data_IF_744534906724
#
_entry.id   IF_744534906724
#
_cell.length_a   1.000
_cell.length_b   1.000
_cell.length_c   1.000
_cell.angle_alpha   90.00
_cell.angle_beta   90.00
_cell.angle_gamma   90.00
#
_symmetry.space_group_name_H-M   'P 1'
#
loop_
_entity.id
_entity.type
_entity.pdbx_description
1 polymer ?
#
# COMPACT_ATOMS: atom_id res chain seq x y z
N UNK A 1 -10.51 -4.82 0.57
CA UNK A 1 -10.67 -3.76 0.14
C UNK A 1 -10.69 -2.87 1.23
N UNK A 2 -10.12 -1.74 1.89
CA UNK A 2 -10.15 -1.00 2.59
C UNK A 2 -10.23 0.39 1.78
N UNK A 3 -11.04 1.13 2.03
CA UNK A 3 -11.14 2.66 1.22
C UNK A 3 -11.17 3.87 2.36
N UNK A 4 -10.20 3.85 2.80
CA UNK A 4 -9.89 4.92 3.85
C UNK A 4 -9.39 6.54 3.50
N UNK A 5 -9.58 7.35 3.89
CA UNK A 5 -8.90 8.24 3.66
C UNK A 5 -7.52 8.62 4.17
N UNK A 6 -6.69 8.53 3.58
CA UNK A 6 -5.16 8.56 3.84
C UNK A 6 -4.41 9.35 3.96
N UNK A 7 -4.87 10.62 2.99
CA UNK A 7 -4.59 12.41 3.10
C UNK A 7 -4.81 13.25 3.71
N UNK A 8 -6.31 12.49 4.46
CA UNK A 8 -6.78 14.14 4.94
C UNK A 8 -7.80 14.56 4.11
N UNK A 9 -7.97 14.58 3.07
CA UNK A 9 -8.56 15.28 2.01
C UNK A 9 -10.00 15.49 2.22
N UNK A 10 -10.54 14.52 3.09
CA UNK A 10 -12.06 14.13 3.01
C UNK A 10 -12.72 13.39 1.75
N UNK A 11 -11.93 12.89 0.49
CA UNK A 11 -11.88 11.55 -0.17
C UNK A 11 -11.45 10.54 0.24
N UNK A 12 -11.67 9.52 -0.11
CA UNK A 12 -11.07 8.12 0.26
C UNK A 12 -9.82 7.63 -1.05
N UNK A 13 -9.10 6.76 -0.55
CA UNK A 13 -8.12 6.70 -1.71
C UNK A 13 -8.27 4.63 -2.07
N UNK A 14 -8.31 4.40 -3.03
CA UNK A 14 -7.92 2.94 -3.78
C UNK A 14 -6.58 2.54 -3.15
N UNK A 15 -6.63 1.24 -3.06
CA UNK A 15 -5.81 0.61 -2.57
C UNK A 15 -6.27 -1.09 -3.48
N UNK A 16 -4.74 -1.24 -4.17
CA UNK A 16 -4.94 -2.45 -5.03
C UNK A 16 -3.97 -3.02 -4.90
N UNK A 17 -4.25 -4.70 -4.46
CA UNK A 17 -3.24 -5.54 -3.82
C UNK A 17 -2.92 -6.32 -5.12
N UNK A 18 -1.59 -6.99 -5.45
CA UNK A 18 -1.10 -7.68 -6.32
C UNK A 18 0.05 -8.71 -5.37
N UNK A 19 -0.98 -9.53 -4.84
CA UNK A 19 0.58 -10.70 -3.97
C UNK A 19 1.36 -11.50 -4.42
N UNK A 20 0.82 -11.74 -5.64
CA UNK A 20 1.77 -12.64 -6.41
C UNK A 20 2.80 -11.67 -7.43
N UNK A 21 2.50 -10.35 -7.59
CA UNK A 21 3.41 -9.37 -7.96
C UNK A 21 4.84 -10.05 -8.32
N UNK A 22 5.40 -10.18 -9.09
CA UNK A 22 7.06 -10.51 -9.38
C UNK A 22 7.85 -9.03 -9.76
N UNK A 23 7.39 -8.07 -9.49
CA UNK A 23 8.22 -6.77 -10.52
C UNK A 23 9.06 -6.53 -9.86
N UNK A 24 9.20 -6.40 -8.08
CA UNK A 24 10.70 -6.73 -7.93
C UNK A 24 12.14 -7.91 -7.10
N UNK A 25 10.78 -8.63 -7.25
CA UNK A 25 11.29 -10.03 -6.78
C UNK A 25 10.12 -11.55 -6.80
N UNK A 26 10.73 -12.15 -6.90
CA UNK A 26 10.33 -13.50 -7.24
C UNK A 26 8.81 -13.90 -5.85
N UNK A 27 7.40 -13.26 -6.56
CA UNK A 27 6.41 -13.54 -5.21
C UNK A 27 6.53 -12.31 -4.44
N UNK A 28 7.03 -11.28 -4.64
CA UNK A 28 7.51 -10.09 -3.64
C UNK A 28 5.80 -9.67 -3.12
N UNK A 29 5.01 -9.42 -3.92
CA UNK A 29 3.61 -9.24 -3.47
C UNK A 29 4.14 -7.57 -3.74
N UNK A 30 2.90 -6.97 -4.43
CA UNK A 30 3.01 -5.38 -4.32
C UNK A 30 1.37 -4.85 -3.98
N UNK A 31 1.32 -3.62 -3.13
CA UNK A 31 0.32 -3.00 -2.97
C UNK A 31 0.75 -1.75 -3.64
N UNK A 32 -0.81 -0.95 -4.51
CA UNK A 32 -0.57 0.41 -4.93
C UNK A 32 -1.93 1.05 -4.57
N UNK A 33 -1.45 2.53 -4.33
CA UNK A 33 -2.04 3.70 -3.30
C UNK A 33 -2.77 4.55 -4.88
N UNK A 34 -4.00 4.49 -4.92
CA UNK A 34 -4.13 5.64 -5.66
C UNK A 34 -4.88 6.69 -5.06
N UNK A 35 -4.39 7.84 -5.29
CA UNK A 35 -5.53 9.08 -4.39
C UNK A 35 -6.44 9.81 -5.28
N UNK A 36 -7.71 10.20 -4.45
CA UNK A 36 -8.31 10.87 -5.34
C UNK A 36 -8.41 11.98 -6.37
N UNK A 37 -6.96 12.99 -5.51
CA UNK A 37 -6.64 13.61 -5.91
C UNK A 37 -5.32 13.30 -6.65
N UNK A 38 -4.61 12.27 -7.17
CA UNK A 38 -3.43 12.01 -7.30
C UNK A 38 -4.33 11.24 -8.49
N UNK A 39 -3.65 9.70 -9.20
CA UNK A 39 -3.53 9.08 -9.92
C UNK A 39 -5.32 9.13 -10.55
N UNK A 40 -6.23 9.15 -10.02
CA UNK A 40 -7.77 8.88 -9.99
C UNK A 40 -8.21 10.19 -10.74
N UNK A 41 -7.46 11.40 -10.23
CA UNK A 41 -7.96 12.52 -10.78
C UNK A 41 -7.22 12.63 -11.65
N UNK A 42 -6.33 12.24 -12.91
CA UNK A 42 -5.40 12.40 -13.59
C UNK A 42 -5.83 11.35 -14.55
N UNK A 43 -6.46 10.22 -14.29
CA UNK A 43 -6.49 9.16 -15.58
C UNK A 43 -8.00 9.12 -16.17
N UNK A 44 -8.44 9.08 -17.43
CA UNK A 44 -9.38 8.96 -18.01
C UNK A 44 -10.06 7.70 -18.09
N UNK A 45 -10.65 6.63 -18.98
CA UNK A 45 -11.31 5.66 -18.70
C UNK A 45 -10.24 4.55 -18.07
N UNK A 46 -9.34 4.53 -17.81
CA UNK A 46 -8.81 2.99 -17.57
C UNK A 46 -7.22 3.84 -16.86
N UNK A 47 -6.91 3.15 -15.89
CA UNK A 47 -6.05 3.61 -15.06
C UNK A 47 -4.51 2.32 -14.91
N UNK A 48 -3.34 2.73 -15.38
CA UNK A 48 -2.30 1.83 -15.38
C UNK A 48 -1.93 1.96 -14.22
N UNK A 49 -1.27 0.50 -13.51
CA UNK A 49 -1.06 0.66 -11.86
C UNK A 49 0.23 1.53 -11.88
N UNK A 50 1.11 1.30 -12.82
CA UNK A 50 2.52 2.66 -13.18
C UNK A 50 2.26 3.69 -12.89
N UNK A 51 0.76 4.45 -13.00
CA UNK A 51 0.51 5.32 -12.47
C UNK A 51 0.31 5.75 -10.74
N UNK A 52 0.27 4.82 -10.00
CA UNK A 52 0.00 4.98 -8.45
C UNK A 52 0.66 5.78 -8.11
N UNK A 53 0.09 6.82 -7.22
CA UNK A 53 0.77 7.72 -5.99
C UNK A 53 1.60 6.89 -5.29
N UNK A 54 1.82 5.78 -4.96
CA UNK A 54 2.35 5.28 -4.62
C UNK A 54 2.25 3.25 -4.67
N UNK A 55 3.41 2.94 -4.55
CA UNK A 55 3.43 1.57 -4.78
C UNK A 55 4.74 1.31 -3.81
N UNK A 56 4.09 0.20 -3.29
CA UNK A 56 4.91 -0.87 -2.17
C UNK A 56 5.14 -2.49 -2.36
N UNK A 57 6.31 -2.59 -1.91
CA UNK A 57 6.93 -4.26 -2.02
C UNK A 57 7.06 -4.73 -1.54
N UNK A 58 6.91 -5.70 -1.44
CA UNK A 58 7.41 -7.00 0.11
C UNK A 58 9.25 -7.51 -0.69
N UNK A 59 9.62 -8.00 0.01
CA UNK A 59 10.63 -8.91 -0.17
C UNK A 59 10.57 -10.29 -1.00
N UNK A 60 11.13 -10.94 -1.29
CA UNK A 60 11.22 -11.86 -2.71
C UNK A 60 11.07 -12.69 -1.16
N UNK A 61 9.33 -13.98 -2.15
CA UNK A 61 8.48 -14.81 -1.74
C UNK A 61 7.34 -14.09 -0.61
N UNK A 62 7.09 -12.81 0.01
CA UNK A 62 6.69 -12.54 1.07
C UNK A 62 5.02 -12.32 0.75
N UNK A 63 4.86 -12.22 -0.48
CA UNK A 63 3.69 -12.01 -1.17
C UNK A 63 2.90 -10.77 -0.42
N UNK A 64 3.76 -10.17 -0.23
CA UNK A 64 2.97 -8.83 0.48
C UNK A 64 1.62 -8.53 0.05
N UNK A 65 0.98 -7.58 0.35
CA UNK A 65 -0.55 -7.71 0.16
C UNK A 65 -1.48 -8.52 -0.34
N UNK A 66 -1.33 -9.45 0.27
CA UNK A 66 -2.03 -10.69 0.57
C UNK A 66 -3.65 -10.40 1.41
N UNK A 67 -3.28 -9.53 2.89
CA UNK A 67 -4.40 -8.83 2.93
C UNK A 67 -3.87 -7.04 2.92
N UNK A 68 -5.41 -6.32 3.24
CA UNK A 68 -4.78 -5.00 3.20
C UNK A 68 -5.77 -4.67 4.28
N UNK A 69 -5.89 -3.48 5.56
CA UNK A 69 -6.54 -2.77 5.97
C UNK A 69 -6.01 -1.58 6.68
N UNK A 70 -7.51 -0.50 6.75
CA UNK A 70 -7.20 0.77 7.63
C UNK A 70 -6.53 0.39 8.77
N UNK A 71 -5.69 0.79 9.48
CA UNK A 71 -5.04 0.56 10.75
C UNK A 71 -5.66 1.99 11.41
N UNK A 72 -6.13 2.70 11.63
CA UNK A 72 -6.31 4.28 11.66
C UNK A 72 -5.05 4.90 12.12
N UNK A 73 -5.25 6.46 12.84
CA UNK A 73 -4.19 7.11 13.14
C UNK A 73 -3.43 5.89 14.29
N UNK A 74 -2.13 5.69 14.04
CA UNK A 74 -1.47 4.80 15.03
C UNK A 74 -0.42 5.77 15.27
N UNK A 75 0.10 6.69 14.44
CA UNK A 75 1.42 7.13 14.94
C UNK A 75 1.09 8.84 15.18
N UNK A 76 -0.28 9.08 15.49
CA UNK A 76 -0.47 10.29 16.29
C UNK A 76 -0.66 11.50 15.57
N UNK A 77 -0.60 10.98 13.90
CA UNK A 77 -0.60 12.80 13.43
C UNK A 77 -1.69 13.14 12.56
N UNK A 78 -2.88 12.51 13.06
CA UNK A 78 -4.03 12.67 12.68
C UNK A 78 -4.73 12.41 11.23
N UNK A 79 -3.93 11.19 10.63
CA UNK A 79 -3.93 10.79 9.62
C UNK A 79 -4.39 8.84 9.47
N UNK A 80 -4.70 8.50 8.84
CA UNK A 80 -5.17 6.80 9.07
C UNK A 80 -3.91 6.11 8.48
N UNK A 81 -3.76 5.24 8.87
CA UNK A 81 -2.28 4.50 8.56
C UNK A 81 -3.08 3.58 7.84
N UNK A 82 -1.87 2.16 7.26
CA UNK A 82 -2.14 1.10 6.28
C UNK A 82 -1.61 -0.27 6.82
N UNK A 83 -2.15 -0.87 6.97
CA UNK A 83 -1.68 -2.77 7.41
C UNK A 83 -1.99 -3.06 6.20
N UNK A 84 -0.92 -3.88 5.97
CA UNK A 84 -0.13 -4.52 5.02
C UNK A 84 0.17 -6.57 5.53
N UNK A 85 -0.96 -7.31 5.26
CA UNK A 85 -0.15 -8.80 5.35
C UNK A 85 0.84 -9.30 4.35
N UNK A 86 2.25 -9.76 4.41
CA UNK A 86 2.85 -10.66 4.26
C UNK A 86 2.75 -12.02 4.94
N UNK A 87 2.25 -13.38 4.47
CA UNK A 87 1.74 -13.62 5.32
C UNK A 87 2.84 -15.06 4.51
N UNK A 88 3.90 -14.74 3.62
CA UNK A 88 4.80 -15.76 3.28
C UNK A 88 6.31 -15.24 4.16
N UNK A 89 6.28 -14.00 3.89
CA UNK A 89 7.25 -13.31 4.65
C UNK A 89 7.98 -14.57 6.11
N UNK A 90 9.14 -15.13 5.97
CA UNK A 90 9.74 -15.80 6.24
C UNK A 90 10.24 -15.63 8.25
N UNK A 91 10.62 -13.82 8.00
CA UNK A 91 11.16 -13.10 9.18
C UNK A 91 12.55 -13.25 9.33
N UNK A 92 12.61 -12.92 10.61
CA UNK A 92 13.61 -13.81 11.43
C UNK A 92 14.09 -15.11 11.85
N UNK A 93 13.20 -15.14 11.65
CA UNK A 93 13.20 -17.30 12.63
C UNK A 93 12.47 -17.91 11.42
N UNK A 94 12.60 -18.12 10.00
CA UNK A 94 12.15 -18.98 8.79
C UNK A 94 10.55 -19.34 9.13
N UNK A 95 9.61 -18.76 10.11
CA UNK A 95 8.53 -18.41 10.40
C UNK A 95 8.00 -17.73 9.50
N UNK A 96 6.80 -18.32 8.65
CA UNK A 96 5.90 -17.80 7.62
C UNK A 96 5.03 -17.11 8.86
N UNK A 97 4.63 -15.47 8.39
CA UNK A 97 3.66 -15.14 8.78
C UNK A 97 4.43 -13.27 9.04
N UNK A 98 4.33 -12.24 8.31
CA UNK A 98 4.74 -11.07 8.36
C UNK A 98 3.46 -9.85 8.03
N UNK A 99 3.84 -8.67 8.70
CA UNK A 99 2.73 -7.99 8.31
C UNK A 99 3.26 -5.88 8.47
N UNK A 100 3.16 -5.48 7.54
CA UNK A 100 3.85 -4.27 7.37
C UNK A 100 3.29 -3.28 7.68
N UNK A 101 3.15 -2.26 8.81
CA UNK A 101 2.53 -0.74 8.91
C UNK A 101 3.38 0.29 8.08
N UNK A 102 2.65 1.13 7.55
CA UNK A 102 2.94 2.13 6.34
C UNK A 102 1.96 3.40 7.41
N UNK A 103 2.94 4.32 7.50
CA UNK A 103 2.34 5.90 8.47
C UNK A 103 1.95 6.04 6.99
N UNK A 104 0.77 7.21 7.16
CA UNK A 104 0.19 8.28 6.06
C UNK A 104 1.27 9.25 6.16
N UNK A 105 2.35 10.10 7.20
CA UNK A 105 3.36 11.05 6.71
C UNK A 105 4.50 10.00 5.71
N UNK A 106 4.59 8.59 5.45
CA UNK A 106 5.47 8.13 4.06
C UNK A 106 4.56 8.12 3.24
N UNK A 107 2.85 8.07 2.72
CA UNK A 107 2.16 8.36 1.82
C UNK A 107 2.55 9.87 1.42
N UNK A 108 2.87 11.16 2.46
CA UNK A 108 2.82 12.39 1.64
C UNK A 108 3.93 13.07 1.41
N UNK A 109 4.90 12.26 2.15
CA UNK A 109 6.41 12.92 1.45
C UNK A 109 6.77 12.55 0.45
N UNK A 110 6.23 11.38 -0.50
CA UNK A 110 6.08 11.21 -1.51
C UNK A 110 5.57 11.92 -2.72
N UNK A 111 5.17 13.04 -1.98
CA UNK A 111 4.25 14.47 -3.30
C UNK A 111 5.14 15.53 -3.24
N UNK A 112 6.31 15.88 -2.65
CA UNK A 112 6.95 16.62 -2.94
C UNK A 112 7.98 16.74 -4.09
N UNK A 113 8.46 17.53 -4.90
CA UNK A 113 9.29 17.44 -6.16
C UNK A 113 10.61 16.73 -5.89
#
# INVERSE_FOLDING_TARGET
MSVDDLDGDGARELIITAPLASERAERSGAVYVLRSAGALSTSGDTIELTDADLTLYGAMLDNAGTSVSAAGDVDGDGLSDLLIGAPADSGYNDRYGGAMLITSGQLIEHALP
#
